data_IF_211416175435
#
_entry.id   IF_211416175435
#
_cell.length_a   1.000
_cell.length_b   1.000
_cell.length_c   1.000
_cell.angle_alpha   90.00
_cell.angle_beta   90.00
_cell.angle_gamma   90.00
#
_symmetry.space_group_name_H-M   'P 1'
#
loop_
_entity.id
_entity.type
_entity.pdbx_description
1 polymer ?
#
# COMPACT_ATOMS: atom_id res chain seq x y z
N UNK A 1 -0.45 22.82 -17.44
CA UNK A 1 -0.71 22.21 -16.44
C UNK A 1 0.43 20.47 -16.01
N UNK A 2 1.33 20.55 -15.03
CA UNK A 2 2.62 20.06 -15.09
C UNK A 2 1.70 18.89 -14.20
N UNK A 3 2.04 17.45 -15.04
CA UNK A 3 1.81 16.30 -14.08
C UNK A 3 2.58 16.04 -13.08
N UNK A 4 2.27 16.18 -11.80
CA UNK A 4 3.26 15.54 -10.50
C UNK A 4 4.07 14.47 -10.84
N UNK A 5 5.04 14.29 -10.80
CA UNK A 5 6.13 12.92 -10.90
C UNK A 5 6.26 12.97 -9.32
N UNK A 6 5.62 11.65 -9.12
CA UNK A 6 5.40 11.36 -7.50
C UNK A 6 7.14 11.13 -7.33
N UNK A 7 8.09 10.79 -8.01
CA UNK A 7 9.04 10.04 -7.37
C UNK A 7 9.90 10.32 -8.69
N UNK A 8 10.58 11.56 -8.25
CA UNK A 8 12.03 12.21 -8.36
C UNK A 8 12.86 11.31 -8.11
N UNK A 9 13.96 11.22 -9.23
CA UNK A 9 15.02 10.14 -9.30
C UNK A 9 16.05 10.04 -8.27
N UNK A 10 15.61 10.70 -6.80
CA UNK A 10 16.23 10.59 -5.53
C UNK A 10 15.55 9.80 -4.78
N UNK A 11 15.07 9.20 -5.22
CA UNK A 11 13.53 8.24 -4.69
C UNK A 11 14.96 6.91 -4.83
N UNK A 12 15.77 6.35 -5.71
CA UNK A 12 16.17 5.27 -6.95
C UNK A 12 17.30 4.77 -5.56
N UNK A 13 17.77 6.14 -4.35
CA UNK A 13 18.81 5.78 -4.21
C UNK A 13 18.64 5.42 -2.27
N UNK A 14 17.73 4.80 -2.54
CA UNK A 14 17.50 4.63 -0.84
C UNK A 14 16.58 3.39 -0.86
N UNK A 15 16.82 2.47 -2.12
CA UNK A 15 16.62 1.42 -2.77
C UNK A 15 17.93 0.37 -2.30
N UNK A 16 18.14 0.11 -1.10
CA UNK A 16 19.16 -0.81 -0.86
C UNK A 16 19.31 -2.18 -1.57
N UNK A 17 19.99 -2.14 -2.54
CA UNK A 17 20.38 -3.72 -3.25
C UNK A 17 20.53 -4.76 -2.03
N UNK A 18 20.01 -5.81 -1.57
CA UNK A 18 20.04 -7.06 -1.57
C UNK A 18 21.93 -7.37 -2.06
N UNK A 19 22.59 -7.17 -1.21
CA UNK A 19 24.24 -8.43 -1.49
C UNK A 19 23.93 -9.04 -1.66
N UNK A 20 24.79 -9.69 -2.51
CA UNK A 20 24.89 -10.99 -3.45
C UNK A 20 24.88 -12.54 -2.82
N UNK A 21 24.36 -13.45 -2.80
CA UNK A 21 24.44 -14.59 -1.90
C UNK A 21 25.66 -15.46 -1.44
N UNK A 22 26.18 -15.11 -0.01
CA UNK A 22 27.23 -15.93 0.69
C UNK A 22 26.99 -17.65 0.39
N UNK A 23 28.27 -18.14 -0.20
CA UNK A 23 28.04 -19.29 -0.25
C UNK A 23 27.35 -20.19 1.03
N UNK A 24 26.31 -21.38 0.69
CA UNK A 24 25.70 -22.75 1.22
C UNK A 24 27.37 -22.86 2.24
N UNK A 25 26.43 -23.09 3.51
CA UNK A 25 26.61 -24.25 4.16
C UNK A 25 25.56 -24.99 4.17
N UNK A 26 25.22 -26.75 4.45
CA UNK A 26 23.78 -27.07 4.08
C UNK A 26 23.08 -26.72 4.96
N UNK A 27 21.90 -26.54 5.00
CA UNK A 27 20.53 -26.26 5.74
C UNK A 27 20.58 -27.31 6.51
N UNK A 28 20.31 -27.52 8.21
CA UNK A 28 19.93 -28.14 8.88
C UNK A 28 18.24 -28.78 8.39
N UNK A 29 18.39 -29.70 8.34
CA UNK A 29 16.91 -31.20 8.19
C UNK A 29 15.46 -30.43 8.93
N UNK A 30 15.29 -29.30 8.58
CA UNK A 30 13.58 -29.00 9.56
C UNK A 30 12.56 -29.85 9.57
N UNK A 31 12.14 -29.79 10.93
CA UNK A 31 11.57 -30.98 11.59
C UNK A 31 10.16 -30.40 10.61
N UNK A 32 9.83 -31.62 10.32
CA UNK A 32 8.51 -32.34 9.51
C UNK A 32 7.22 -31.58 9.64
N UNK A 33 6.94 -31.27 10.67
CA UNK A 33 5.79 -30.41 11.51
C UNK A 33 5.79 -28.79 11.07
N UNK A 34 6.98 -28.65 10.26
CA UNK A 34 6.75 -27.21 9.55
C UNK A 34 6.52 -27.15 8.09
N UNK A 35 6.74 -27.90 7.63
CA UNK A 35 6.83 -28.42 5.97
C UNK A 35 5.84 -27.48 5.60
N UNK A 36 4.62 -27.64 5.69
CA UNK A 36 3.85 -26.91 5.08
C UNK A 36 3.67 -25.55 5.38
N UNK A 37 4.12 -24.60 6.74
CA UNK A 37 3.91 -23.40 7.02
C UNK A 37 5.49 -22.88 5.62
N UNK A 38 6.21 -23.56 5.43
CA UNK A 38 6.98 -23.19 4.58
C UNK A 38 6.47 -23.17 3.09
N UNK A 39 6.21 -23.83 2.52
CA UNK A 39 5.24 -23.83 1.52
C UNK A 39 4.19 -22.96 1.54
N UNK A 40 3.48 -22.64 2.40
CA UNK A 40 2.46 -21.63 2.52
C UNK A 40 3.25 -20.11 2.78
N UNK A 41 4.03 -19.89 3.21
CA UNK A 41 5.02 -18.68 2.61
C UNK A 41 5.81 -18.47 1.73
N UNK A 42 6.43 -19.53 1.09
CA UNK A 42 6.43 -19.53 -0.83
C UNK A 42 5.59 -18.85 -1.56
N UNK A 43 4.06 -19.90 -1.14
CA UNK A 43 3.27 -19.20 -2.23
C UNK A 43 2.52 -18.34 -1.70
N UNK A 44 2.50 -17.41 -0.86
CA UNK A 44 2.28 -16.39 -0.12
C UNK A 44 3.39 -14.96 -0.94
N UNK A 45 4.69 -15.43 -0.92
CA UNK A 45 5.50 -14.66 -1.22
C UNK A 45 5.61 -14.62 -3.28
N UNK A 46 4.98 -16.14 -3.49
CA UNK A 46 4.60 -15.91 -4.89
C UNK A 46 3.27 -14.94 -4.95
N UNK A 47 2.03 -14.53 -4.62
CA UNK A 47 0.75 -14.01 -4.23
C UNK A 47 1.21 -12.55 -3.92
N UNK A 48 1.96 -12.18 -3.19
CA UNK A 48 2.43 -11.20 -2.96
C UNK A 48 3.43 -10.38 -4.02
N UNK A 49 4.36 -11.00 -4.50
CA UNK A 49 5.21 -10.37 -5.82
C UNK A 49 4.47 -10.61 -6.87
N UNK A 50 3.18 -10.92 -7.00
CA UNK A 50 2.33 -10.67 -8.47
C UNK A 50 2.90 -12.08 -9.19
N UNK A 51 3.29 -13.00 -9.05
CA UNK A 51 3.93 -14.01 -9.96
C UNK A 51 2.85 -14.79 -9.86
N UNK A 52 1.95 -14.98 -8.78
CA UNK A 52 0.32 -15.76 -9.19
C UNK A 52 -0.69 -14.92 -8.88
N UNK A 53 -1.05 -14.42 -10.21
CA UNK A 53 -2.14 -13.26 -10.07
C UNK A 53 -3.23 -12.95 -9.74
N UNK A 54 -4.11 -11.63 -8.71
CA UNK A 54 -5.21 -11.92 -8.08
C UNK A 54 -6.66 -12.37 -9.05
N UNK A 55 -7.15 -13.59 -8.98
CA UNK A 55 -8.13 -14.16 -9.66
C UNK A 55 -7.58 -14.87 -10.58
N UNK A 56 -6.33 -15.64 -10.71
CA UNK A 56 -5.85 -16.37 -11.02
C UNK A 56 -5.76 -17.77 -10.18
N UNK A 57 -6.51 -18.55 -11.02
CA UNK A 57 -6.37 -20.21 -10.57
C UNK A 57 -5.08 -20.51 -10.31
N UNK A 58 -4.38 -21.33 -8.90
CA UNK A 58 -3.31 -21.90 -8.45
C UNK A 58 -3.18 -23.25 -9.98
N UNK A 59 -1.96 -23.16 -9.98
CA UNK A 59 -1.31 -24.66 -10.85
C UNK A 59 -2.22 -25.64 -9.67
N UNK A 60 -2.64 -26.33 -10.37
CA UNK A 60 -3.10 -28.08 -9.49
C UNK A 60 -2.05 -28.34 -8.63
N UNK A 61 -2.93 -29.06 -7.59
CA UNK A 61 -1.82 -29.90 -6.46
C UNK A 61 -0.99 -31.08 -6.75
N UNK A 62 -0.76 -31.59 -7.85
CA UNK A 62 0.73 -32.13 -8.67
C UNK A 62 1.47 -31.85 -8.82
N UNK A 63 0.87 -30.22 -9.96
CA UNK A 63 2.34 -29.28 -10.41
C UNK A 63 2.72 -29.00 -9.03
N UNK A 64 2.01 -28.31 -8.40
CA UNK A 64 2.67 -27.74 -6.60
C UNK A 64 3.39 -28.91 -6.14
N UNK A 65 2.90 -29.62 -5.72
CA UNK A 65 3.45 -31.08 -5.13
C UNK A 65 5.16 -31.42 -5.27
N UNK A 66 5.05 -31.49 -6.90
CA UNK A 66 6.28 -31.56 -7.62
C UNK A 66 6.83 -30.95 -7.52
N UNK A 67 6.90 -29.07 -7.78
CA UNK A 67 7.50 -28.08 -7.54
C UNK A 67 8.02 -28.17 -5.96
N UNK A 68 7.40 -28.44 -4.98
CA UNK A 68 7.98 -28.24 -3.38
C UNK A 68 8.27 -29.37 -2.95
N UNK A 69 8.51 -30.73 -3.76
CA UNK A 69 9.05 -31.84 -3.40
C UNK A 69 7.91 -32.27 -2.49
N UNK A 70 6.64 -32.02 -2.59
CA UNK A 70 5.90 -33.00 -0.93
C UNK A 70 4.51 -33.66 -1.46
N UNK A 71 4.16 -34.52 -0.49
CA UNK A 71 3.09 -35.32 -1.05
C UNK A 71 1.86 -33.73 -1.11
N UNK A 72 0.87 -34.06 -1.67
CA UNK A 72 -0.32 -33.85 -1.91
C UNK A 72 -1.06 -33.28 -0.93
N UNK A 73 -0.89 -33.76 0.73
CA UNK A 73 -1.55 -33.74 1.83
C UNK A 73 -1.05 -32.22 2.65
N UNK A 74 0.69 -32.26 2.51
CA UNK A 74 1.30 -31.35 2.98
C UNK A 74 0.66 -29.90 2.07
N UNK A 75 0.71 -29.93 0.88
CA UNK A 75 0.54 -29.01 0.28
C UNK A 75 -0.69 -28.50 0.17
N UNK A 76 -1.89 -29.57 0.27
CA UNK A 76 -3.39 -28.75 0.49
C UNK A 76 -3.64 -28.34 2.32
N UNK A 77 -2.29 -28.81 3.01
CA UNK A 77 -2.49 -28.08 4.58
C UNK A 77 -2.17 -26.85 4.44
N UNK A 78 -0.98 -26.35 3.68
CA UNK A 78 -0.48 -24.56 3.49
C UNK A 78 -1.76 -24.01 2.11
N UNK A 79 -2.66 -24.99 1.31
CA UNK A 79 -3.48 -24.51 0.83
C UNK A 79 -4.33 -23.47 1.74
N UNK A 80 -4.92 -24.73 2.56
CA UNK A 80 -5.96 -24.35 3.62
C UNK A 80 -5.72 -23.69 4.37
N UNK A 81 -4.37 -23.08 4.97
CA UNK A 81 -3.81 -21.69 5.42
C UNK A 81 -3.70 -20.63 5.14
N UNK A 82 -3.09 -20.44 3.15
CA UNK A 82 -3.70 -19.16 2.92
C UNK A 82 -5.16 -19.03 2.77
N UNK A 83 -6.26 -20.18 2.63
CA UNK A 83 -7.57 -20.12 2.46
C UNK A 83 -7.78 -19.56 3.52
N UNK A 84 -7.71 -19.91 5.10
CA UNK A 84 -7.96 -19.30 6.46
C UNK A 84 -7.43 -17.89 6.58
N UNK A 85 -6.05 -17.53 6.11
CA UNK A 85 -5.13 -15.83 5.98
C UNK A 85 -6.04 -14.99 4.77
N UNK A 86 -7.01 -15.87 3.96
CA UNK A 86 -7.98 -15.12 3.33
C UNK A 86 -6.78 -14.63 1.54
N UNK A 87 -5.31 -15.63 1.25
CA UNK A 87 -5.01 -14.93 0.33
C UNK A 87 -5.67 -15.73 -0.83
N UNK A 88 -6.26 -17.10 -0.51
CA UNK A 88 -7.17 -17.74 -1.47
C UNK A 88 -8.49 -18.23 -1.18
N UNK A 89 -9.09 -18.78 -2.39
CA UNK A 89 -10.58 -18.77 -2.39
C UNK A 89 -10.43 -20.17 -3.00
N UNK A 90 -11.37 -20.88 -2.26
CA UNK A 90 -12.02 -22.72 -3.34
C UNK A 90 -13.21 -22.23 -3.98
N UNK A 91 -13.05 -22.82 -5.30
CA UNK A 91 -14.39 -22.54 -5.73
C UNK A 91 -14.73 -23.97 -6.08
N UNK A 92 -15.59 -24.90 -6.18
CA UNK A 92 -15.79 -26.01 -5.75
C UNK A 92 -16.37 -26.73 -7.51
N UNK A 93 -15.36 -27.91 -7.49
CA UNK A 93 -15.13 -28.18 -8.90
C UNK A 93 -14.30 -27.72 -9.81
N UNK A 94 -13.91 -26.11 -9.57
CA UNK A 94 -13.22 -25.18 -10.25
C UNK A 94 -11.86 -24.85 -10.15
N UNK A 95 -11.35 -25.17 -8.59
CA UNK A 95 -9.91 -24.95 -8.33
C UNK A 95 -9.74 -24.14 -7.02
N UNK A 96 -8.77 -23.45 -7.22
CA UNK A 96 -8.39 -22.49 -5.51
C UNK A 96 -7.91 -21.23 -7.02
N UNK A 97 -8.20 -20.44 -5.95
CA UNK A 97 -7.86 -19.19 -6.99
C UNK A 97 -7.03 -17.95 -5.89
N UNK A 98 -6.15 -17.37 -6.46
CA UNK A 98 -5.74 -16.03 -5.73
C UNK A 98 -6.95 -15.26 -5.67
N UNK A 99 -7.63 -15.06 -4.04
CA UNK A 99 -8.39 -14.06 -3.77
C UNK A 99 -8.43 -12.61 -4.14
N UNK A 100 -9.09 -12.32 -5.11
CA UNK A 100 -9.18 -10.78 -5.50
C UNK A 100 -9.20 -9.92 -3.97
N UNK A 101 -8.62 -9.30 -3.71
CA UNK A 101 -8.77 -8.03 -2.60
C UNK A 101 -9.18 -6.49 -3.14
N UNK A 102 -10.49 -6.38 -3.77
CA UNK A 102 -10.95 -5.47 -4.16
C UNK A 102 -11.31 -4.04 -2.78
N UNK A 103 -10.51 -3.39 -2.68
CA UNK A 103 -10.56 -2.07 -1.38
C UNK A 103 -11.51 -1.34 -1.48
N UNK A 104 -13.07 -1.51 -1.34
CA UNK A 104 -13.72 -0.22 -1.92
C UNK A 104 -13.73 0.61 -0.69
N UNK A 105 -13.20 1.64 -1.61
CA UNK A 105 -12.30 3.24 -0.73
C UNK A 105 -13.20 4.33 -1.04
N UNK A 106 -14.12 4.09 -0.10
CA UNK A 106 -15.55 5.17 0.00
C UNK A 106 -14.27 7.03 0.22
N UNK A 107 -14.80 7.46 -1.03
CA UNK A 107 -14.36 8.87 -0.91
C UNK A 107 -15.26 9.90 -0.43
N UNK A 108 -15.23 10.05 1.17
CA UNK A 108 -15.98 11.45 1.74
C UNK A 108 -14.96 12.15 2.27
N UNK A 109 -15.68 13.38 2.99
CA UNK A 109 -15.48 14.63 3.47
C UNK A 109 -14.34 14.23 4.72
N UNK A 110 -14.75 13.06 5.63
CA UNK A 110 -13.93 12.28 6.56
C UNK A 110 -13.20 10.62 6.20
N UNK A 111 -12.32 10.89 4.49
CA UNK A 111 -11.64 10.35 4.19
C UNK A 111 -10.34 9.04 4.88
N UNK A 112 -10.19 8.37 5.38
CA UNK A 112 -9.54 7.44 6.06
C UNK A 112 -8.72 6.41 5.66
N UNK A 113 -7.62 6.71 5.77
CA UNK A 113 -7.42 4.78 4.79
C UNK A 113 -7.47 3.59 5.59
N UNK A 114 -7.55 3.89 7.13
CA UNK A 114 -7.37 2.95 7.86
C UNK A 114 -8.81 2.50 8.36
N UNK A 115 -9.72 3.54 8.39
CA UNK A 115 -11.29 3.60 8.31
C UNK A 115 -11.90 2.47 6.94
N UNK A 116 -11.24 2.83 6.07
CA UNK A 116 -11.99 2.45 4.58
C UNK A 116 -11.39 1.05 4.78
N UNK A 117 -10.33 0.27 5.66
CA UNK A 117 -9.59 -0.61 5.40
C UNK A 117 -10.52 -1.69 6.51
N UNK A 118 -10.97 -0.64 7.69
CA UNK A 118 -11.40 -1.08 8.61
C UNK A 118 -13.10 -1.36 8.33
N UNK A 119 -13.72 -0.81 7.26
CA UNK A 119 -14.88 -1.20 6.94
C UNK A 119 -14.77 -2.28 5.99
N UNK A 120 -13.86 -2.78 5.37
CA UNK A 120 -13.88 -3.73 4.83
C UNK A 120 -13.01 -5.16 5.77
N UNK A 121 -13.70 -5.49 6.80
CA UNK A 121 -12.50 -6.01 7.54
C UNK A 121 -11.52 -6.55 7.28
N UNK A 122 -10.41 -5.59 7.24
CA UNK A 122 -9.24 -5.84 6.91
C UNK A 122 -8.29 -4.83 8.01
N UNK A 123 -6.75 -5.33 7.64
CA UNK A 123 -5.91 -4.22 8.72
C UNK A 123 -5.32 -3.89 7.38
N UNK A 124 -4.94 -2.70 7.26
CA UNK A 124 -3.38 -1.93 6.43
C UNK A 124 -2.61 -2.16 7.45
N UNK A 125 -1.64 -2.25 6.97
CA UNK A 125 -0.10 -2.12 7.85
C UNK A 125 0.52 -0.51 6.43
N UNK A 126 0.44 0.27 7.05
CA UNK A 126 0.89 1.36 6.32
C UNK A 126 2.98 1.71 6.51
N UNK A 127 3.86 1.77 6.09
CA UNK A 127 5.28 1.80 6.04
C UNK A 127 5.75 3.09 5.57
N UNK A 128 6.64 3.58 6.57
CA UNK A 128 7.44 4.58 6.21
C UNK A 128 8.61 4.47 5.26
N UNK A 129 8.49 4.62 4.12
CA UNK A 129 9.66 4.42 2.91
C UNK A 129 10.95 4.68 2.85
N UNK A 130 10.61 6.38 3.06
CA UNK A 130 11.67 8.02 3.83
C UNK A 130 10.78 8.98 3.93
N UNK A 131 11.45 10.09 3.64
CA UNK A 131 10.82 11.50 4.33
C UNK A 131 11.94 12.09 4.41
N UNK A 132 11.43 13.85 3.59
CA UNK A 132 12.33 14.67 3.39
C UNK A 132 11.64 15.85 3.99
N UNK A 133 12.93 16.69 4.02
CA UNK A 133 12.69 18.35 4.37
C UNK A 133 13.00 19.11 3.45
N UNK A 134 11.98 20.10 2.37
CA UNK A 134 12.55 20.61 1.59
C UNK A 134 11.64 21.77 1.46
N UNK A 135 12.20 22.46 0.32
CA UNK A 135 10.59 23.84 -0.12
C UNK A 135 9.57 22.90 -0.66
N UNK A 136 8.36 24.24 -0.57
CA UNK A 136 7.46 23.77 -0.48
C UNK A 136 7.00 23.39 -2.59
N UNK A 137 7.54 24.29 -3.15
CA UNK A 137 7.79 24.24 -4.52
C UNK A 137 6.04 23.90 -5.20
N UNK A 138 5.84 22.50 -5.46
CA UNK A 138 4.67 22.61 -6.34
C UNK A 138 3.43 22.35 -5.25
N UNK A 139 3.75 21.89 -3.63
CA UNK A 139 2.78 21.39 -2.87
C UNK A 139 2.24 23.18 -2.09
N UNK A 140 3.16 24.09 -2.63
CA UNK A 140 2.74 25.06 -2.04
C UNK A 140 0.92 25.69 -2.42
N UNK A 141 1.15 25.94 -3.43
CA UNK A 141 -0.70 26.26 -3.98
C UNK A 141 -1.64 25.26 -3.18
N UNK A 142 -1.91 23.58 -3.31
CA UNK A 142 -2.12 23.24 -2.74
C UNK A 142 -2.54 23.01 -0.90
N UNK A 143 -1.38 23.70 -0.45
CA UNK A 143 -1.31 24.33 1.02
C UNK A 143 -1.71 25.36 1.56
N UNK A 144 -1.62 26.43 0.67
CA UNK A 144 -1.92 27.82 0.46
C UNK A 144 -0.90 28.55 1.29
N UNK A 145 0.58 28.09 1.08
CA UNK A 145 1.42 28.72 1.56
C UNK A 145 2.35 29.17 1.06
N UNK A 146 4.03 30.16 1.03
CA UNK A 146 4.49 30.35 -0.02
C UNK A 146 5.59 28.93 -0.46
N UNK A 147 6.25 29.39 -1.91
CA UNK A 147 6.69 28.20 -2.33
C UNK A 147 8.14 28.28 -1.57
N UNK A 148 8.33 28.86 -1.08
CA UNK A 148 10.23 28.81 -0.20
C UNK A 148 9.88 28.75 1.00
N UNK A 149 8.49 28.74 1.37
CA UNK A 149 8.21 27.83 2.93
C UNK A 149 8.72 26.50 3.12
N UNK A 150 9.20 25.55 4.08
CA UNK A 150 9.23 24.13 4.03
C UNK A 150 8.39 23.66 4.28
N UNK A 151 7.95 22.19 3.68
CA UNK A 151 7.53 20.89 3.94
C UNK A 151 8.44 19.90 4.37
N UNK A 152 7.80 19.18 5.14
CA UNK A 152 8.32 17.93 5.14
C UNK A 152 7.36 16.60 4.14
N UNK A 153 8.19 15.87 3.63
CA UNK A 153 7.52 14.81 2.33
C UNK A 153 7.61 13.56 3.46
N UNK A 154 6.76 12.96 2.70
CA UNK A 154 6.43 11.27 3.86
C UNK A 154 5.88 10.72 2.51
N UNK A 155 6.69 9.54 2.12
CA UNK A 155 7.42 8.55 0.99
C UNK A 155 6.12 7.45 2.05
N UNK A 156 5.31 7.05 1.54
CA UNK A 156 4.64 5.59 2.34
C UNK A 156 4.34 4.67 1.82
N UNK A 157 4.03 3.49 1.96
CA UNK A 157 2.98 1.94 1.43
C UNK A 157 2.18 1.68 2.49
N UNK A 158 1.17 1.15 1.49
CA UNK A 158 -0.11 1.02 2.53
C UNK A 158 0.25 -0.72 2.08
N UNK A 159 -0.48 -1.67 2.69
CA UNK A 159 -0.01 -2.90 2.35
C UNK A 159 -1.77 -3.77 3.18
N UNK A 160 -2.35 -4.34 2.84
CA UNK A 160 -3.29 -5.20 2.91
C UNK A 160 -2.97 -6.79 2.55
N UNK A 161 -2.76 -7.78 3.60
CA UNK A 161 -2.70 -8.96 3.91
C UNK A 161 -1.14 -9.12 3.30
N UNK A 162 -0.13 -8.50 3.38
CA UNK A 162 1.56 -8.29 2.63
C UNK A 162 1.20 -7.68 1.88
N UNK A 163 0.17 -7.67 0.51
CA UNK A 163 0.17 -7.10 -0.83
C UNK A 163 0.43 -5.12 -0.86
N UNK A 164 0.91 -5.01 -1.71
CA UNK A 164 0.83 -3.23 -1.27
C UNK A 164 -0.30 -2.87 -2.42
N UNK A 165 -1.02 -2.02 -1.70
CA UNK A 165 -2.29 -1.29 -2.43
C UNK A 165 -2.45 -0.22 -2.85
N UNK A 166 -1.26 0.67 -2.13
CA UNK A 166 -1.26 2.33 -2.83
C UNK A 166 0.34 2.69 -2.19
N UNK A 167 1.00 3.28 -2.66
CA UNK A 167 2.09 4.41 -2.17
C UNK A 167 1.47 5.45 -2.23
N UNK A 168 1.90 6.39 -1.13
CA UNK A 168 1.88 7.75 -0.93
C UNK A 168 3.36 8.64 -1.01
N UNK A 169 2.64 10.10 -1.34
CA UNK A 169 4.15 11.29 -1.05
C UNK A 169 2.94 12.20 -0.68
N UNK A 170 2.98 12.64 0.69
CA UNK A 170 2.35 13.54 1.66
C UNK A 170 3.20 14.47 2.07
N UNK A 171 2.74 15.67 1.60
CA UNK A 171 3.44 16.96 1.68
C UNK A 171 3.01 18.03 3.35
N UNK A 172 3.56 17.83 4.28
CA UNK A 172 3.28 18.46 5.55
C UNK A 172 4.04 19.70 5.87
N UNK A 173 2.77 21.23 6.29
CA UNK A 173 3.67 22.49 5.92
C UNK A 173 4.73 22.39 7.39
N UNK A 174 5.88 23.30 7.54
CA UNK A 174 6.16 23.65 8.44
C UNK A 174 6.14 25.28 8.74
N UNK A 175 6.34 25.01 9.90
CA UNK A 175 7.05 24.73 10.81
C UNK A 175 5.71 23.93 11.69
N UNK A 176 4.67 24.16 11.33
CA UNK A 176 3.31 23.50 11.95
C UNK A 176 3.28 21.83 12.47
N UNK A 177 4.03 21.42 11.39
CA UNK A 177 3.97 19.73 11.37
C UNK A 177 5.34 19.36 10.99
N UNK A 178 6.71 19.91 11.55
CA UNK A 178 8.05 19.54 11.16
C UNK A 178 8.20 18.03 11.70
N UNK A 179 7.14 18.14 13.15
CA UNK A 179 8.02 16.70 13.68
C UNK A 179 6.74 15.48 13.14
N UNK A 180 6.41 15.77 11.70
CA UNK A 180 5.32 14.42 11.00
C UNK A 180 5.79 13.22 11.06
N UNK A 181 7.21 13.07 10.66
CA UNK A 181 8.12 12.32 10.63
C UNK A 181 8.38 11.70 11.83
N UNK A 182 8.67 11.94 12.71
CA UNK A 182 8.93 10.74 14.07
C UNK A 182 7.70 10.54 14.70
N UNK A 183 6.62 11.26 14.76
CA UNK A 183 5.55 11.04 14.88
C UNK A 183 4.75 9.83 14.40
N UNK A 184 4.90 10.21 12.93
CA UNK A 184 4.36 8.48 12.21
C UNK A 184 5.12 7.50 12.80
N UNK A 185 6.62 7.49 12.50
CA UNK A 185 7.69 6.48 12.93
C UNK A 185 7.28 5.99 14.59
N UNK A 186 6.62 6.46 15.60
CA UNK A 186 6.28 6.01 16.51
C UNK A 186 4.96 5.21 15.95
N UNK A 187 4.64 4.89 14.70
CA UNK A 187 4.09 3.66 14.88
C UNK A 187 1.90 3.76 14.97
N UNK A 188 1.56 4.96 15.05
CA UNK A 188 0.27 5.13 15.00
C UNK A 188 -0.78 5.40 14.12
N UNK A 189 0.33 5.79 12.83
CA UNK A 189 -0.09 6.59 11.46
C UNK A 189 -0.56 7.83 11.26
N UNK A 190 -0.89 8.41 9.80
CA UNK A 190 -1.05 9.74 9.57
C UNK A 190 -1.98 10.30 10.98
N UNK A 191 -2.96 10.02 11.03
CA UNK A 191 -4.24 10.75 12.23
C UNK A 191 -3.88 10.67 13.42
N UNK A 192 -2.57 9.84 13.96
CA UNK A 192 -2.40 9.91 15.64
C UNK A 192 -1.10 10.79 15.32
N UNK A 193 -0.02 10.48 14.22
CA UNK A 193 0.84 11.88 14.21
C UNK A 193 -0.07 12.77 14.45
N UNK A 194 -0.84 13.72 13.21
CA UNK A 194 -1.69 14.66 13.09
C UNK A 194 -1.96 15.11 14.59
N UNK A 195 -2.98 14.34 15.07
CA UNK A 195 -3.45 14.39 16.52
C UNK A 195 -2.06 14.96 17.37
N UNK A 196 -1.34 14.47 17.44
CA UNK A 196 0.56 14.64 18.15
C UNK A 196 0.79 16.01 18.17
N UNK A 197 0.46 16.32 17.14
CA UNK A 197 1.63 17.77 16.52
C UNK A 197 -0.01 18.79 16.69
N UNK A 198 -0.88 18.68 17.29
CA UNK A 198 -2.42 19.44 17.73
C UNK A 198 -3.09 19.79 16.73
N UNK A 199 -3.34 18.90 15.87
CA UNK A 199 -4.17 18.56 14.89
C UNK A 199 -5.24 17.86 15.31
N UNK A 200 -6.27 18.14 16.21
CA UNK A 200 -7.14 17.13 16.79
C UNK A 200 -8.00 16.68 15.95
N UNK A 201 -8.92 17.15 14.63
CA UNK A 201 -9.36 16.64 13.73
C UNK A 201 -8.98 17.35 12.10
N UNK A 202 -9.14 16.86 11.40
CA UNK A 202 -9.19 17.02 9.81
C UNK A 202 -10.25 16.66 9.00
N UNK A 203 -10.51 16.81 7.41
CA UNK A 203 -11.27 16.91 6.47
C UNK A 203 -10.57 16.88 5.41
N UNK A 204 -10.97 16.25 4.12
CA UNK A 204 -10.92 16.17 3.16
C UNK A 204 -11.29 16.98 2.37
N UNK A 205 -10.90 18.40 1.91
CA UNK A 205 -11.38 19.35 0.96
C UNK A 205 -11.46 19.04 -0.18
N UNK A 206 -10.45 18.77 -0.83
CA UNK A 206 -10.29 18.25 -2.26
C UNK A 206 -9.78 16.82 -2.62
N UNK A 207 -10.45 16.39 -3.76
CA UNK A 207 -9.91 14.76 -4.33
C UNK A 207 -9.65 14.98 -5.94
N UNK A 208 -8.73 15.04 -6.63
CA UNK A 208 -8.44 14.85 -7.93
C UNK A 208 -7.78 13.38 -8.49
N UNK A 209 -8.92 12.78 -9.09
CA UNK A 209 -8.76 11.13 -9.49
C UNK A 209 -8.14 11.32 -10.92
N UNK A 210 -7.49 10.54 -11.40
CA UNK A 210 -7.25 10.28 -12.75
C UNK A 210 -6.32 8.76 -12.88
N UNK A 211 -5.49 8.74 -13.86
CA UNK A 211 -5.05 6.99 -13.99
C UNK A 211 -4.12 7.69 -15.38
N UNK A 212 -3.42 6.64 -15.03
CA UNK A 212 -2.04 6.76 -15.97
C UNK A 212 -1.37 5.44 -15.66
N UNK A 213 -0.39 4.60 -16.21
CA UNK A 213 0.85 3.98 -16.38
C UNK A 213 1.71 4.64 -15.66
N UNK A 214 2.31 3.45 -14.20
CA UNK A 214 3.00 3.88 -13.42
C UNK A 214 4.64 3.89 -14.12
N UNK A 215 5.53 4.30 -13.08
CA UNK A 215 7.16 4.40 -13.56
C UNK A 215 7.64 2.96 -13.07
N UNK A 216 8.46 2.74 -13.51
CA UNK A 216 9.39 1.21 -13.21
C UNK A 216 9.46 1.66 -11.39
N UNK A 217 9.86 2.54 -11.26
CA UNK A 217 10.22 2.15 -9.40
C UNK A 217 8.39 2.67 -8.55
N UNK A 218 7.66 3.00 -9.48
CA UNK A 218 6.09 2.66 -8.67
C UNK A 218 5.66 1.24 -8.59
N UNK A 219 5.71 0.81 -10.34
CA UNK A 219 5.31 -0.93 -10.30
C UNK A 219 6.25 -1.85 -9.05
N UNK A 220 7.36 -1.68 -9.46
CA UNK A 220 8.41 -2.52 -8.09
C UNK A 220 7.90 -1.97 -6.81
N UNK A 221 7.72 -0.71 -6.32
CA UNK A 221 6.42 -0.42 -4.83
C UNK A 221 5.43 -1.11 -4.57
N UNK A 222 4.54 -1.15 -6.19
CA UNK A 222 3.46 -1.81 -5.72
C UNK A 222 3.43 -3.27 -6.32
N UNK A 223 4.63 -3.64 -6.32
CA UNK A 223 4.95 -5.15 -6.73
C UNK A 223 3.45 -5.08 -7.79
N UNK A 224 3.18 -4.45 -9.02
CA UNK A 224 2.61 -4.83 -10.29
C UNK A 224 3.48 -4.58 -11.83
N UNK A 225 3.15 -4.96 -12.53
CA UNK A 225 3.72 -4.80 -13.83
C UNK A 225 3.79 -3.38 -14.29
N UNK A 226 4.35 -2.77 -15.06
CA UNK A 226 4.27 -1.55 -15.61
C UNK A 226 2.95 -1.50 -16.74
N UNK A 227 2.68 -2.34 -17.03
CA UNK A 227 1.53 -2.22 -17.86
C UNK A 227 0.28 -1.88 -17.17
N UNK A 228 -0.01 -2.43 -16.02
CA UNK A 228 -1.08 -2.53 -15.30
C UNK A 228 -1.05 -0.61 -14.82
N UNK A 229 -2.39 0.11 -15.22
CA UNK A 229 -2.31 0.99 -15.09
C UNK A 229 -2.50 1.70 -13.02
N UNK A 230 -2.16 2.33 -12.60
CA UNK A 230 -2.64 3.00 -11.41
C UNK A 230 -3.82 4.22 -11.36
N UNK A 231 -4.54 4.16 -10.13
CA UNK A 231 -5.33 5.46 -9.36
C UNK A 231 -4.69 6.35 -9.30
N UNK A 232 -4.43 7.54 -9.43
CA UNK A 232 -4.12 8.81 -8.95
C UNK A 232 -4.82 9.63 -8.25
N UNK A 233 -4.58 9.31 -6.91
CA UNK A 233 -5.61 10.62 -6.08
C UNK A 233 -4.80 11.24 -5.90
N UNK A 234 -4.98 12.96 -6.09
CA UNK A 234 -4.32 13.65 -5.72
C UNK A 234 -5.49 14.11 -4.74
N UNK A 235 -4.67 14.95 -3.54
CA UNK A 235 -5.51 15.32 -2.18
C UNK A 235 -5.48 16.59 -1.29
N UNK A 236 -6.19 17.25 -0.99
CA UNK A 236 -5.85 18.47 0.26
C UNK A 236 -6.78 17.95 1.24
N UNK A 237 -6.39 17.59 2.70
CA UNK A 237 -6.78 17.71 3.97
C UNK A 237 -6.89 19.23 4.74
N UNK A 238 -7.80 19.20 5.80
CA UNK A 238 -7.31 20.61 6.02
C UNK A 238 -7.87 20.40 7.44
N UNK A 239 -7.64 21.40 8.36
CA UNK A 239 -8.24 21.17 9.81
C UNK A 239 -9.70 21.35 9.85
N UNK A 240 -10.45 21.90 11.20
CA UNK A 240 -11.43 21.79 11.49
C UNK A 240 -11.96 23.70 10.87
N UNK A 241 -10.47 24.47 11.19
CA UNK A 241 -10.75 25.61 11.19
C UNK A 241 -10.36 25.97 9.14
N UNK A 242 -10.10 25.08 8.58
CA UNK A 242 -10.16 25.25 6.83
C UNK A 242 -8.74 25.39 6.41
N UNK A 243 -7.69 25.31 7.75
CA UNK A 243 -5.88 25.37 7.47
C UNK A 243 -6.11 24.31 6.59
N UNK A 244 -5.14 24.01 5.55
CA UNK A 244 -4.84 22.72 5.08
C UNK A 244 -3.02 22.88 5.68
N UNK A 245 -3.47 21.09 6.02
CA UNK A 245 -2.51 20.29 6.84
C UNK A 245 -1.79 19.23 6.46
N UNK A 246 -2.44 19.15 5.15
CA UNK A 246 -1.69 17.70 4.10
C UNK A 246 -2.43 17.86 2.68
N UNK A 247 -1.13 17.93 2.03
CA UNK A 247 -1.55 17.52 0.68
C UNK A 247 -0.57 16.19 0.00
N UNK A 248 -1.80 15.45 -0.51
CA UNK A 248 -0.80 14.13 -1.21
C UNK A 248 -1.18 13.88 -2.26
N UNK A 249 -0.37 13.34 -3.11
CA UNK A 249 -0.67 12.00 -4.04
C UNK A 249 -0.98 10.39 -3.62
N UNK A 250 -1.47 9.92 -3.84
CA UNK A 250 -1.94 8.52 -3.68
C UNK A 250 -1.77 8.04 -4.71
N UNK A 251 -1.22 6.91 -4.92
CA UNK A 251 -1.19 5.85 -6.30
C UNK A 251 -1.47 4.52 -5.58
N UNK A 252 -2.78 4.24 -6.27
CA UNK A 252 -3.41 3.14 -5.89
C UNK A 252 -3.30 1.96 -7.28
N UNK A 253 -2.90 0.84 -6.54
CA UNK A 253 -3.29 -0.53 -7.73
C UNK A 253 -4.63 -1.16 -7.93
N UNK A 254 -4.58 -0.37 -9.50
CA UNK A 254 -6.34 -0.39 -9.90
C UNK A 254 -6.82 -1.80 -9.70
N UNK A 255 -6.33 -2.73 -9.65
CA UNK A 255 -6.71 -4.39 -9.49
C UNK A 255 -6.64 -4.57 -7.95
N UNK A 256 -6.55 -3.73 -6.73
CA UNK A 256 -6.73 -3.88 -5.74
C UNK A 256 -7.85 -2.48 -4.87
N UNK A 257 -7.88 -1.49 -5.65
CA UNK A 257 -8.71 -0.37 -5.06
C UNK A 257 -9.63 0.17 -6.15
N UNK A 258 -11.15 -0.03 -5.70
CA UNK A 258 -12.40 0.50 -6.39
C UNK A 258 -12.34 2.01 -5.19
N UNK A 259 -12.91 2.90 -6.25
CA UNK A 259 -12.85 4.29 -5.64
C UNK A 259 -14.42 4.31 -5.45
N UNK A 260 -15.33 4.82 -4.69
CA UNK A 260 -16.78 4.78 -4.43
C UNK A 260 -16.82 6.37 -3.68
N UNK A 261 -17.75 7.03 -4.60
CA UNK A 261 -18.28 8.05 -3.97
C UNK A 261 -19.31 8.23 -4.19
N UNK A 262 -19.78 8.32 -2.81
CA UNK A 262 -21.31 8.51 -2.44
C UNK A 262 -21.80 10.18 -3.01
N UNK A 263 -22.93 10.63 -3.55
CA UNK A 263 -23.42 11.57 -3.72
C UNK A 263 -24.54 11.93 -2.51
N UNK A 264 -23.42 12.21 -1.37
CA UNK A 264 -23.87 13.17 -0.15
C UNK A 264 -25.19 14.40 -0.24
N UNK A 265 -26.19 14.02 0.23
CA UNK A 265 -27.51 15.10 0.40
C UNK A 265 -26.51 16.50 0.22
N UNK A 266 -27.43 17.17 -1.20
CA UNK A 266 -26.91 18.18 -1.41
C UNK A 266 -27.06 19.46 -0.06
N UNK A 267 -26.28 19.80 0.73
CA UNK A 267 -26.05 20.84 2.09
C UNK A 267 -26.64 21.78 1.45
N UNK A 268 -28.03 21.75 2.39
CA UNK A 268 -29.05 22.57 2.02
C UNK A 268 -28.75 23.66 3.21
#
# INVERSE_FOLDING_TARGET
>A
MGSINVLDDNFVIMLRHPAPPSQESPAPEAPRGRLWETIANALRDDIVAGRIAPGERLPNETTLAQRFDVNRHTLRQAAQALVHEGHLRVKHGSGTYVRELVLDYALQRRTRMSENVAQAGERAKRELLGHARQRAGEWAGPLKMSATGDVVILYTRASIRGRPVGISTSAYPCPRLEGMAEAFAAGRGITAALKQLGVADYVRVRSTISTRLPSAAEADALARPVTQPVLVVQYVNADLAGVPVEAATTLFAADAVQLTVEAGEALS
#
